data_IF_061198774452
#
_entry.id   IF_061198774452
#
_cell.length_a   1.000
_cell.length_b   1.000
_cell.length_c   1.000
_cell.angle_alpha   90.00
_cell.angle_beta   90.00
_cell.angle_gamma   90.00
#
_symmetry.space_group_name_H-M   'P 1'
#
loop_
_entity.id
_entity.type
_entity.pdbx_description
1 polymer ?
#
# COMPACT_ATOMS: atom_id res chain seq x y z
N UNK A 1 -23.30 6.77 5.58
CA UNK A 1 -23.83 7.74 6.59
C UNK A 1 -24.22 9.18 5.76
N UNK A 2 -22.99 9.16 5.33
CA UNK A 2 -22.98 10.74 4.33
C UNK A 2 -23.52 10.50 3.05
N UNK A 3 -23.29 9.46 2.29
CA UNK A 3 -24.51 8.61 0.95
C UNK A 3 -25.49 8.92 1.31
N UNK A 4 -26.38 8.19 2.72
CA UNK A 4 -28.08 8.67 2.71
C UNK A 4 -28.39 10.03 3.06
N UNK A 5 -27.43 10.71 3.29
CA UNK A 5 -27.47 11.97 3.84
C UNK A 5 -27.97 12.70 2.38
N UNK A 6 -26.97 12.07 1.41
CA UNK A 6 -26.74 12.97 0.68
C UNK A 6 -28.39 12.93 -0.86
N UNK A 7 -28.46 11.49 -0.52
CA UNK A 7 -30.07 10.79 -1.42
C UNK A 7 -30.71 11.52 -0.57
N UNK A 8 -30.95 11.74 0.68
CA UNK A 8 -32.02 12.15 1.47
C UNK A 8 -32.21 13.68 1.16
N UNK A 9 -30.81 14.38 0.73
CA UNK A 9 -30.76 15.72 0.47
C UNK A 9 -31.41 16.03 -0.64
N UNK A 10 -31.00 14.98 -1.88
CA UNK A 10 -31.89 15.40 -3.32
C UNK A 10 -32.83 14.90 -3.35
N UNK A 11 -33.61 13.85 -2.72
CA UNK A 11 -35.10 14.05 -2.32
C UNK A 11 -35.49 14.92 -1.77
N UNK A 12 -35.52 15.68 -0.68
CA UNK A 12 -36.01 16.82 0.01
C UNK A 12 -35.95 17.64 -1.07
N UNK A 13 -34.81 17.95 -1.85
CA UNK A 13 -34.79 19.45 -3.15
C UNK A 13 -35.55 18.80 -3.81
N UNK A 14 -36.10 17.54 -4.42
CA UNK A 14 -37.04 17.61 -5.67
C UNK A 14 -38.90 17.34 -5.15
N UNK A 15 -38.86 17.01 -3.84
CA UNK A 15 -40.19 17.45 -3.20
C UNK A 15 -40.58 18.40 -2.85
N UNK A 16 -41.33 19.35 -3.54
CA UNK A 16 -42.07 20.62 -3.59
C UNK A 16 -42.87 21.06 -2.00
N UNK A 17 -43.18 19.59 -1.34
CA UNK A 17 -44.44 20.02 -0.01
C UNK A 17 -43.84 19.15 1.08
N UNK A 18 -42.10 18.77 1.34
CA UNK A 18 -41.51 18.48 2.38
C UNK A 18 -41.25 19.45 3.59
N UNK A 19 -41.82 20.02 4.85
CA UNK A 19 -41.38 20.84 5.07
C UNK A 19 -40.06 20.27 5.96
N UNK A 20 -38.82 20.93 6.56
CA UNK A 20 -37.95 20.15 7.70
C UNK A 20 -38.71 19.23 8.54
N UNK A 21 -39.48 20.77 9.54
CA UNK A 21 -40.26 20.24 10.45
C UNK A 21 -41.21 19.14 10.36
N UNK A 22 -41.66 18.80 9.30
CA UNK A 22 -42.44 17.75 9.30
C UNK A 22 -41.44 16.58 9.43
N UNK A 23 -40.33 16.49 8.78
CA UNK A 23 -39.67 15.04 8.48
C UNK A 23 -39.26 15.41 9.72
N UNK A 24 -38.44 15.69 10.36
CA UNK A 24 -37.66 15.90 12.26
C UNK A 24 -38.89 15.10 13.11
N UNK A 25 -40.25 15.77 12.65
CA UNK A 25 -41.63 15.15 13.38
C UNK A 25 -41.84 13.94 13.13
N UNK A 26 -41.45 13.02 12.00
CA UNK A 26 -41.68 11.42 11.70
C UNK A 26 -40.24 11.05 11.96
N UNK A 27 -39.50 11.38 12.01
CA UNK A 27 -38.14 10.82 12.70
C UNK A 27 -37.88 10.29 13.82
N UNK A 28 -37.93 8.65 14.02
CA UNK A 28 -37.53 8.59 15.22
C UNK A 28 -36.21 7.75 15.48
N UNK A 29 -35.34 8.28 16.46
CA UNK A 29 -34.42 7.05 16.73
C UNK A 29 -34.38 6.12 17.66
N UNK A 30 -34.13 4.91 17.54
CA UNK A 30 -33.87 3.93 18.49
C UNK A 30 -32.27 4.24 18.67
N UNK A 31 -32.39 4.72 20.00
CA UNK A 31 -31.18 4.66 20.98
C UNK A 31 -31.44 3.08 21.66
N UNK A 32 -30.01 2.65 21.63
CA UNK A 32 -29.76 1.10 22.24
C UNK A 32 -29.04 1.51 23.13
N UNK A 33 -28.77 1.35 24.50
CA UNK A 33 -28.04 1.52 25.82
C UNK A 33 -26.93 -0.26 25.76
N UNK A 34 -26.14 -0.28 24.90
CA UNK A 34 -25.18 -1.64 25.05
C UNK A 34 -24.50 -1.79 26.29
N UNK A 35 -24.95 -2.01 27.11
CA UNK A 35 -23.86 -1.85 28.60
C UNK A 35 -22.43 -3.09 28.09
N UNK A 36 -22.83 -4.57 27.29
CA UNK A 36 -21.70 -4.91 27.13
C UNK A 36 -21.32 -4.79 26.12
N UNK A 37 -20.33 -4.90 25.78
CA UNK A 37 -19.25 -4.64 24.22
C UNK A 37 -20.07 -6.07 23.25
N UNK A 38 -20.38 -7.45 24.42
CA UNK A 38 -20.53 -8.33 23.51
C UNK A 38 -21.63 -8.33 22.95
N UNK A 39 -23.37 -7.64 23.48
CA UNK A 39 -23.84 -7.76 22.86
C UNK A 39 -24.48 -6.70 21.63
N UNK A 40 -23.27 -5.74 21.70
CA UNK A 40 -23.28 -4.64 20.64
C UNK A 40 -22.48 -5.21 19.39
N UNK A 41 -21.62 -5.93 19.69
CA UNK A 41 -21.29 -6.93 18.35
C UNK A 41 -22.45 -7.50 17.85
N UNK A 42 -23.17 -8.74 18.94
CA UNK A 42 -24.43 -9.25 18.63
C UNK A 42 -25.58 -8.85 17.96
N UNK A 43 -25.60 -7.68 18.38
CA UNK A 43 -26.80 -6.55 17.67
C UNK A 43 -26.98 -5.99 16.17
N UNK A 44 -25.15 -5.88 16.32
CA UNK A 44 -24.33 -5.32 14.49
C UNK A 44 -24.43 -6.44 13.75
N UNK A 45 -23.78 -7.99 14.22
CA UNK A 45 -23.76 -8.75 13.38
C UNK A 45 -25.88 -8.85 12.90
N UNK A 46 -26.50 -9.02 13.58
CA UNK A 46 -28.07 -9.11 13.77
C UNK A 46 -28.66 -8.28 12.67
N UNK A 47 -28.26 -7.10 12.85
CA UNK A 47 -28.96 -6.24 12.27
C UNK A 47 -28.26 -6.14 10.69
N UNK A 48 -26.80 -6.47 10.64
CA UNK A 48 -26.29 -6.36 9.16
C UNK A 48 -26.90 -7.59 8.36
N UNK A 49 -26.81 -8.76 9.42
CA UNK A 49 -27.10 -10.31 8.78
C UNK A 49 -28.67 -9.92 7.85
N UNK A 50 -29.34 -8.93 8.05
CA UNK A 50 -30.19 -8.73 6.83
C UNK A 50 -30.28 -8.16 5.74
N UNK A 51 -29.00 -7.39 5.49
CA UNK A 51 -29.00 -6.26 4.29
C UNK A 51 -27.79 -6.65 3.46
N UNK A 52 -27.06 -6.10 3.19
CA UNK A 52 -25.22 -6.40 2.74
C UNK A 52 -24.45 -6.96 3.24
N UNK A 53 -23.72 -8.18 2.89
CA UNK A 53 -23.00 -8.63 3.25
C UNK A 53 -21.78 -8.09 3.74
N UNK A 54 -21.19 -8.17 5.40
CA UNK A 54 -20.06 -7.49 6.00
C UNK A 54 -19.21 -7.09 4.62
N UNK A 55 -18.31 -6.18 4.74
CA UNK A 55 -16.89 -6.43 3.88
C UNK A 55 -15.90 -6.91 4.39
N UNK A 56 -14.84 -7.25 4.59
CA UNK A 56 -13.33 -7.79 5.31
C UNK A 56 -13.23 -7.30 5.99
N UNK A 57 -13.07 -5.90 5.94
CA UNK A 57 -12.09 -4.71 6.63
C UNK A 57 -13.39 -4.74 7.97
N UNK A 58 -14.86 -4.69 7.56
CA UNK A 58 -16.07 -4.59 8.88
C UNK A 58 -15.67 -5.96 9.76
N UNK A 59 -15.81 -6.91 8.86
CA UNK A 59 -15.33 -8.29 9.94
C UNK A 59 -14.19 -8.12 10.84
N UNK A 60 -13.20 -7.79 10.24
CA UNK A 60 -12.01 -7.71 10.63
C UNK A 60 -11.80 -7.27 12.09
N UNK A 61 -12.06 -5.22 11.75
CA UNK A 61 -12.03 -4.75 12.61
C UNK A 61 -12.64 -4.66 13.98
N UNK A 62 -13.37 -5.75 14.80
CA UNK A 62 -13.79 -6.20 15.76
C UNK A 62 -13.03 -7.22 16.37
N UNK A 63 -12.69 -8.19 15.38
CA UNK A 63 -11.86 -9.31 15.68
C UNK A 63 -10.05 -8.50 16.18
N UNK A 64 -9.86 -7.75 15.63
CA UNK A 64 -8.16 -7.07 16.05
C UNK A 64 -8.70 -5.88 17.00
N UNK A 65 -9.70 -5.62 17.10
CA UNK A 65 -9.87 -4.52 18.30
C UNK A 65 -10.07 -5.61 19.43
N UNK A 66 -10.92 -6.29 19.60
CA UNK A 66 -11.31 -7.32 20.77
C UNK A 66 -10.10 -7.73 21.01
N UNK A 67 -8.81 -7.84 20.71
CA UNK A 67 -7.69 -8.36 21.31
C UNK A 67 -6.93 -7.18 22.09
N UNK A 68 -7.27 -5.68 22.14
CA UNK A 68 -6.46 -4.54 22.54
C UNK A 68 -6.70 -3.66 23.98
N UNK A 69 -7.48 -4.51 24.59
CA UNK A 69 -7.76 -4.83 25.98
C UNK A 69 -8.13 -3.16 26.29
N UNK A 70 -7.28 -2.34 27.22
CA UNK A 70 -7.92 -0.97 27.60
C UNK A 70 -7.46 0.23 26.50
N UNK A 71 -6.59 -0.10 25.62
CA UNK A 71 -6.71 -0.09 24.03
C UNK A 71 -7.14 0.43 23.07
N UNK A 72 -8.19 -0.26 23.40
CA UNK A 72 -10.20 -0.59 22.20
C UNK A 72 -10.42 0.97 21.93
N UNK A 73 -10.61 1.56 22.65
CA UNK A 73 -11.35 2.93 22.14
C UNK A 73 -9.77 3.67 21.48
N UNK A 74 -8.70 3.51 21.71
CA UNK A 74 -7.53 4.21 20.93
C UNK A 74 -7.64 4.17 19.79
N UNK A 75 -7.54 2.26 19.50
CA UNK A 75 -7.55 2.20 18.07
C UNK A 75 -9.02 2.15 16.87
N UNK A 76 -9.63 2.18 17.78
CA UNK A 76 -11.22 2.62 17.28
C UNK A 76 -10.90 3.72 16.86
N UNK A 77 -10.63 4.70 17.46
CA UNK A 77 -10.26 5.74 16.63
C UNK A 77 -9.55 6.16 15.65
N UNK A 78 -8.17 5.68 15.60
CA UNK A 78 -7.27 5.19 14.64
C UNK A 78 -7.46 4.81 13.57
N UNK A 79 -8.46 3.59 13.81
CA UNK A 79 -9.29 3.13 12.33
C UNK A 79 -10.13 3.97 12.15
N UNK A 80 -10.88 4.58 12.52
CA UNK A 80 -11.94 6.11 12.13
C UNK A 80 -10.81 6.91 11.42
N UNK A 81 -9.79 7.38 11.60
CA UNK A 81 -8.56 8.11 11.15
C UNK A 81 -7.97 7.87 9.93
N UNK A 82 -7.87 5.88 10.08
CA UNK A 82 -7.40 5.81 8.24
C UNK A 82 -8.48 5.50 7.55
N UNK A 83 -9.97 5.17 7.73
CA UNK A 83 -10.86 4.66 6.90
C UNK A 83 -11.30 6.66 6.46
N UNK A 84 -10.77 7.70 7.24
CA UNK A 84 -11.10 8.93 7.09
C UNK A 84 -9.86 9.66 6.20
N UNK A 85 -8.77 8.69 6.12
CA UNK A 85 -7.41 8.93 4.66
C UNK A 85 -7.79 8.18 3.87
N UNK A 86 -8.47 7.62 3.58
CA UNK A 86 -8.93 6.54 2.36
C UNK A 86 -10.20 7.33 1.61
N UNK A 87 -10.92 7.90 2.73
CA UNK A 87 -11.88 9.45 1.73
C UNK A 87 -11.34 10.21 1.41
N UNK A 88 -9.89 10.35 1.22
CA UNK A 88 -9.85 11.90 0.85
C UNK A 88 -9.35 11.80 -0.97
N UNK A 89 -10.52 12.90 -1.60
CA UNK A 89 -10.62 12.87 -2.37
C UNK A 89 -9.29 12.86 -4.02
N UNK A 90 -7.81 13.42 -3.46
CA UNK A 90 -6.88 13.32 -3.99
C UNK A 90 -6.54 11.40 -4.34
N UNK A 91 -6.46 11.13 -3.68
CA UNK A 91 -6.24 9.91 -3.48
C UNK A 91 -7.31 8.59 -4.30
N UNK A 92 -8.51 9.04 -3.88
CA UNK A 92 -9.25 8.59 -4.66
C UNK A 92 -9.98 8.87 -6.03
N UNK A 93 -9.52 10.33 -6.71
CA UNK A 93 -10.11 10.09 -7.94
C UNK A 93 -11.29 10.07 -8.53
N UNK A 94 -11.89 9.62 -9.17
CA UNK A 94 -13.04 9.41 -9.74
C UNK A 94 -13.35 8.45 -9.77
N UNK A 95 -13.10 7.28 -8.40
CA UNK A 95 -13.36 6.15 -8.18
C UNK A 95 -14.25 6.02 -7.02
N UNK A 96 -15.61 5.12 -6.75
CA UNK A 96 -16.93 5.65 -5.87
C UNK A 96 -16.51 5.01 -4.60
N UNK A 97 -17.29 5.37 -3.65
CA UNK A 97 -17.66 5.23 -1.87
C UNK A 97 -16.85 3.59 -1.94
N UNK A 98 -17.72 2.67 -2.53
CA UNK A 98 -17.56 1.27 -2.11
C UNK A 98 -15.85 0.93 -2.18
N UNK A 99 -15.19 1.62 -3.09
CA UNK A 99 -13.76 1.69 -3.06
C UNK A 99 -12.86 1.56 -1.97
N UNK A 100 -13.27 2.57 -0.68
CA UNK A 100 -12.48 2.61 0.21
C UNK A 100 -12.60 1.12 1.02
N UNK A 101 -13.36 0.47 1.26
CA UNK A 101 -13.51 -1.36 1.75
C UNK A 101 -12.21 -1.35 1.16
N UNK A 102 -11.98 -1.86 -0.52
CA UNK A 102 -11.40 -2.17 -1.10
C UNK A 102 -9.71 -1.36 -0.81
N UNK A 103 -9.87 -0.57 -0.29
CA UNK A 103 -8.36 0.10 -0.22
C UNK A 103 -8.00 -0.72 1.13
N UNK A 104 -8.96 -0.62 2.47
CA UNK A 104 -8.98 -0.67 3.53
C UNK A 104 -8.55 -2.55 3.16
N UNK A 105 -9.24 -3.28 2.61
CA UNK A 105 -8.76 -5.03 2.29
C UNK A 105 -7.83 -4.85 1.88
N UNK A 106 -7.54 -4.10 0.93
CA UNK A 106 -5.74 -4.56 0.30
C UNK A 106 -4.35 -4.24 1.29
N UNK A 107 -4.87 -3.11 2.16
CA UNK A 107 -3.58 -2.89 2.90
C UNK A 107 -3.41 -3.77 4.37
N UNK A 108 -5.04 -4.31 4.56
CA UNK A 108 -5.22 -5.07 5.79
C UNK A 108 -4.33 -6.79 4.86
N UNK A 109 -4.24 -6.88 3.68
CA UNK A 109 -3.78 -8.11 3.26
C UNK A 109 -2.16 -7.96 2.86
N UNK A 110 -1.52 -6.74 2.53
CA UNK A 110 -0.52 -6.23 2.65
C UNK A 110 0.41 -6.52 3.54
N UNK A 111 -0.14 -5.66 4.81
CA UNK A 111 0.44 -6.51 6.47
C UNK A 111 0.37 -8.25 6.58
N UNK A 112 -0.84 -8.89 6.07
CA UNK A 112 -0.72 -10.00 6.25
C UNK A 112 0.31 -11.04 5.71
N UNK A 113 0.46 -10.32 4.39
CA UNK A 113 1.56 -10.74 3.37
C UNK A 113 3.00 -10.43 3.81
N UNK A 114 3.24 -9.41 4.14
CA UNK A 114 4.36 -8.89 4.93
C UNK A 114 4.78 -9.53 6.11
N UNK A 115 3.51 -10.21 7.21
CA UNK A 115 3.89 -10.99 8.34
C UNK A 115 4.11 -12.21 8.29
N UNK A 116 3.57 -12.86 7.26
CA UNK A 116 3.34 -14.51 7.07
C UNK A 116 3.99 -15.31 6.19
N UNK A 117 4.53 -13.99 5.23
CA UNK A 117 5.51 -14.33 4.03
C UNK A 117 4.76 -15.61 2.77
N UNK A 118 3.16 -15.32 3.15
CA UNK A 118 2.49 -16.31 2.56
C UNK A 118 2.03 -15.63 1.09
N UNK A 119 1.86 -16.15 0.02
CA UNK A 119 1.47 -15.08 -1.24
C UNK A 119 -0.39 -15.10 -0.97
N UNK A 120 -0.96 -14.31 -1.73
CA UNK A 120 -1.91 -13.65 -1.90
C UNK A 120 -2.91 -15.06 -2.50
N UNK A 121 -2.73 -15.57 -3.39
CA UNK A 121 -4.02 -16.41 -3.11
C UNK A 121 -3.85 -17.78 -2.10
N UNK A 122 -2.80 -17.88 -0.97
CA UNK A 122 -2.91 -18.06 0.26
C UNK A 122 -3.57 -17.83 1.30
N UNK A 123 -4.22 -16.98 1.23
CA UNK A 123 -4.66 -15.57 2.48
C UNK A 123 -6.20 -15.65 2.13
N UNK A 124 -7.11 -15.67 3.29
CA UNK A 124 -7.77 -15.48 3.43
C UNK A 124 -7.87 -14.33 4.34
N UNK A 125 -8.18 -12.94 4.58
CA UNK A 125 -7.72 -11.54 5.13
C UNK A 125 -8.96 -11.89 6.07
N UNK A 126 -10.01 -12.56 6.29
CA UNK A 126 -10.97 -12.49 7.90
C UNK A 126 -10.56 -13.67 8.39
N UNK A 127 -10.16 -15.06 7.82
CA UNK A 127 -9.92 -15.93 8.76
C UNK A 127 -8.41 -16.43 8.78
N UNK A 128 -6.99 -15.41 8.27
CA UNK A 128 -5.96 -15.63 8.96
C UNK A 128 -5.91 -13.59 9.56
N UNK A 129 -6.81 -13.36 10.03
CA UNK A 129 -6.56 -12.21 10.94
C UNK A 129 -6.25 -12.14 12.27
N UNK A 130 -5.76 -13.45 12.78
CA UNK A 130 -5.48 -13.66 13.78
C UNK A 130 -3.62 -13.89 13.41
N UNK A 131 -3.54 -14.10 12.30
CA UNK A 131 -1.84 -13.87 12.19
C UNK A 131 -1.25 -12.25 12.42
N UNK A 132 -2.00 -11.17 12.44
CA UNK A 132 -1.86 -9.88 12.52
C UNK A 132 -2.30 -9.31 14.04
N UNK A 133 -2.37 -8.03 14.46
CA UNK A 133 -2.80 -7.84 15.43
C UNK A 133 -2.92 -6.51 14.79
N UNK A 134 -3.15 -5.03 15.51
CA UNK A 134 -4.07 -3.98 15.10
C UNK A 134 -3.09 -3.00 15.59
N UNK A 135 -1.96 -3.35 16.10
CA UNK A 135 -0.51 -2.42 15.98
C UNK A 135 0.47 -3.04 14.93
N UNK A 136 0.18 -4.14 13.95
CA UNK A 136 0.87 -4.40 13.04
C UNK A 136 0.14 -3.43 11.98
N UNK A 137 -1.37 -3.24 11.56
CA UNK A 137 -2.19 -2.60 10.84
C UNK A 137 -1.41 -0.92 10.87
N UNK A 138 -1.69 -0.74 12.22
CA UNK A 138 -0.85 0.80 12.22
C UNK A 138 0.11 1.07 12.11
N UNK A 139 1.25 0.32 12.55
CA UNK A 139 2.44 0.85 11.77
C UNK A 139 2.55 1.18 10.39
N UNK A 140 1.87 0.27 9.30
CA UNK A 140 1.94 0.06 8.16
C UNK A 140 0.97 1.23 7.62
N UNK A 141 -0.12 1.37 8.37
CA UNK A 141 -1.26 3.08 7.89
C UNK A 141 -0.28 4.30 8.20
N UNK A 142 0.49 4.21 9.13
CA UNK A 142 1.22 5.57 9.80
C UNK A 142 2.16 5.59 8.42
N UNK A 143 3.04 4.30 8.17
CA UNK A 143 3.91 4.50 7.10
C UNK A 143 3.14 4.94 5.97
N UNK A 144 1.98 4.35 5.00
CA UNK A 144 1.57 4.45 4.06
C UNK A 144 0.88 6.06 4.41
N UNK A 145 0.43 6.75 5.13
CA UNK A 145 0.37 8.22 5.03
C UNK A 145 1.42 8.85 5.29
N UNK A 146 2.68 8.68 5.97
CA UNK A 146 3.75 9.47 5.82
C UNK A 146 4.17 9.26 4.39
N UNK A 147 3.84 8.10 3.35
CA UNK A 147 4.51 7.98 2.30
C UNK A 147 3.48 8.72 1.07
N UNK A 148 2.23 8.71 1.63
CA UNK A 148 1.63 9.98 1.39
C UNK A 148 1.91 11.17 1.27
N UNK A 149 2.42 11.77 2.08
CA UNK A 149 2.87 13.24 2.21
C UNK A 149 3.98 13.57 1.43
N UNK A 150 5.36 12.34 1.09
CA UNK A 150 6.08 12.95 0.37
C UNK A 150 5.39 13.94 -1.09
N UNK A 151 6.63 15.09 -0.95
CA UNK A 151 6.01 16.05 -1.89
C UNK A 151 6.41 15.85 -3.45
N UNK A 152 6.79 14.56 -4.31
CA UNK A 152 6.64 14.33 -5.27
C UNK A 152 5.30 13.87 -5.81
N UNK A 153 4.37 13.65 -5.15
CA UNK A 153 3.15 12.85 -5.49
C UNK A 153 3.40 11.85 -6.34
N UNK A 154 4.81 11.38 -6.39
CA UNK A 154 5.54 10.29 -7.54
C UNK A 154 4.72 8.71 -7.04
N UNK A 155 4.38 8.63 -5.58
CA UNK A 155 3.96 7.08 -4.84
C UNK A 155 2.06 7.25 -4.73
N UNK A 156 2.34 8.66 -4.96
CA UNK A 156 0.21 8.30 -5.11
C UNK A 156 -0.14 7.76 -6.33
N UNK A 157 0.21 7.23 -7.49
CA UNK A 157 -0.03 6.69 -8.61
C UNK A 157 0.35 4.97 -7.43
N UNK A 158 1.23 4.16 -6.76
CA UNK A 158 1.08 3.16 -6.16
C UNK A 158 -0.31 2.81 -5.07
N UNK A 159 -0.69 4.16 -4.34
CA UNK A 159 -1.43 4.10 -3.12
C UNK A 159 -2.85 4.11 -3.56
N UNK A 160 -2.78 5.02 -4.88
CA UNK A 160 -4.40 4.77 -5.66
C UNK A 160 -4.36 3.18 -6.11
N UNK A 161 -3.59 2.57 -6.84
CA UNK A 161 -4.18 1.17 -6.81
C UNK A 161 -4.57 0.42 -5.45
N UNK A 162 -4.38 1.07 -4.65
CA UNK A 162 -5.03 0.16 -3.27
C UNK A 162 -6.76 0.01 -3.50
N UNK A 163 -7.33 1.18 -4.27
CA UNK A 163 -8.60 1.25 -4.51
C UNK A 163 -9.15 0.33 -5.69
N UNK A 164 -8.30 -0.28 -6.63
CA UNK A 164 -8.40 -1.67 -7.68
C UNK A 164 -8.88 -2.78 -7.09
N UNK A 165 -9.77 -3.47 -7.98
CA UNK A 165 -9.17 -4.52 -7.50
C UNK A 165 -8.36 -5.91 -7.21
N UNK A 166 -7.60 -6.23 -6.65
CA UNK A 166 -6.73 -7.13 -6.05
C UNK A 166 -6.32 -8.19 -7.38
N UNK A 167 -7.42 -8.32 -8.07
CA UNK A 167 -6.89 -9.64 -9.20
C UNK A 167 -6.39 -8.74 -10.45
N UNK A 168 -6.45 -7.52 -10.76
CA UNK A 168 -6.17 -6.51 -11.57
C UNK A 168 -4.46 -5.62 -11.31
N UNK A 169 -4.54 -5.34 -9.99
CA UNK A 169 -3.53 -4.23 -9.62
C UNK A 169 -2.07 -4.87 -8.77
N UNK A 170 -2.30 -6.41 -9.34
CA UNK A 170 -1.60 -7.22 -8.80
C UNK A 170 -0.79 -7.32 -7.17
N UNK A 171 0.62 -7.73 -7.15
CA UNK A 171 1.16 -7.76 -6.33
C UNK A 171 1.46 -6.79 -4.99
N UNK A 172 0.82 -5.31 -5.71
CA UNK A 172 1.78 -4.13 -4.73
C UNK A 172 3.39 -4.51 -4.50
N UNK A 173 3.67 -4.54 -4.91
CA UNK A 173 5.54 -5.01 -4.81
C UNK A 173 5.92 -3.49 -4.61
N UNK A 174 5.82 -2.52 -5.45
CA UNK A 174 6.46 -1.05 -5.13
C UNK A 174 5.95 -0.98 -3.51
N UNK A 175 4.88 -0.76 -3.46
CA UNK A 175 4.16 -0.17 -2.49
C UNK A 175 5.14 -1.05 -0.72
N UNK A 176 4.70 -2.48 -1.23
CA UNK A 176 5.64 -2.92 0.00
C UNK A 176 6.85 -2.64 0.24
N UNK A 177 7.38 -2.53 -0.70
CA UNK A 177 8.61 -2.24 -0.69
C UNK A 177 9.03 -0.70 0.01
N UNK A 178 8.82 0.40 -0.24
CA UNK A 178 8.54 1.41 0.17
C UNK A 178 7.66 1.46 1.90
N UNK A 179 6.75 0.75 2.09
CA UNK A 179 6.47 0.21 3.56
C UNK A 179 7.56 -0.31 4.54
N UNK A 180 8.10 -1.32 4.05
CA UNK A 180 9.30 -1.31 4.20
C UNK A 180 10.44 -0.47 4.63
N UNK A 181 10.90 0.20 3.92
CA UNK A 181 11.90 1.17 3.87
C UNK A 181 11.59 2.20 5.05
N UNK A 182 10.07 2.57 5.16
CA UNK A 182 9.65 3.47 6.04
C UNK A 182 9.85 2.68 7.29
N UNK A 183 9.28 1.55 7.28
CA UNK A 183 9.43 1.20 9.24
C UNK A 183 10.83 1.01 9.55
N UNK A 184 11.85 0.78 8.42
CA UNK A 184 13.13 0.69 8.79
C UNK A 184 13.58 2.11 9.65
N UNK A 185 12.64 3.15 9.60
CA UNK A 185 12.88 4.51 10.16
C UNK A 185 13.70 5.55 9.04
N UNK A 186 13.81 5.13 7.56
CA UNK A 186 13.96 6.10 6.84
C UNK A 186 13.16 6.90 6.49
N UNK A 187 13.82 8.50 6.70
CA UNK A 187 13.20 9.47 6.02
C UNK A 187 13.78 10.15 4.90
N UNK A 188 14.92 9.66 4.22
CA UNK A 188 15.19 10.25 3.43
C UNK A 188 14.58 10.10 1.81
N UNK A 189 14.21 11.24 1.46
CA UNK A 189 13.25 11.47 0.45
C UNK A 189 14.26 10.60 -0.54
N UNK A 190 15.02 10.85 -0.92
CA UNK A 190 16.33 9.91 -2.29
C UNK A 190 16.31 8.55 -1.97
N UNK A 191 16.37 7.93 -0.60
CA UNK A 191 16.47 6.86 -0.43
C UNK A 191 14.93 5.74 -0.93
N UNK A 192 14.13 6.66 -0.99
CA UNK A 192 12.43 6.22 -1.52
C UNK A 192 12.21 6.08 -3.23
N UNK A 193 12.87 6.98 -3.43
CA UNK A 193 13.51 6.99 -4.63
C UNK A 193 14.16 6.00 -5.25
N UNK A 194 15.24 5.78 -4.76
CA UNK A 194 15.93 4.25 -5.14
C UNK A 194 15.15 3.05 -4.74
N UNK A 195 14.22 3.10 -3.83
CA UNK A 195 13.41 1.92 -3.77
C UNK A 195 12.47 1.98 -4.67
N UNK A 196 11.62 3.16 -4.77
CA UNK A 196 10.54 3.43 -6.17
C UNK A 196 11.17 2.66 -7.45
N UNK A 197 12.01 3.32 -7.74
CA UNK A 197 12.52 2.90 -9.38
C UNK A 197 13.29 1.87 -9.29
N UNK A 198 13.94 1.21 -8.36
CA UNK A 198 14.52 -0.10 -8.60
C UNK A 198 13.32 -1.39 -8.82
N UNK A 199 12.25 -1.03 -7.92
CA UNK A 199 11.15 -2.26 -7.57
C UNK A 199 10.46 -2.07 -9.04
N UNK A 200 9.93 -0.99 -8.89
CA UNK A 200 9.54 -0.05 -10.66
C UNK A 200 9.57 -1.03 -11.71
N UNK A 201 11.00 -0.54 -12.03
CA UNK A 201 11.57 -0.96 -13.33
C UNK A 201 11.99 -2.64 -13.27
N UNK A 202 11.58 -2.96 -11.97
CA UNK A 202 12.20 -4.73 -11.88
C UNK A 202 11.22 -5.27 -12.02
N UNK A 203 9.66 -5.25 -11.99
CA UNK A 203 8.31 -5.34 -12.09
C UNK A 203 7.88 -5.20 -13.21
N UNK A 204 8.64 -4.34 -14.24
CA UNK A 204 7.66 -3.81 -15.49
C UNK A 204 8.43 -5.38 -16.48
N UNK A 205 9.43 -5.80 -15.97
CA UNK A 205 10.07 -6.40 -17.24
C UNK A 205 10.28 -8.09 -16.43
N UNK A 206 9.91 -8.69 -14.80
CA UNK A 206 10.56 -9.50 -14.79
C UNK A 206 9.20 -9.94 -13.99
N UNK A 207 8.49 -10.87 -14.19
CA UNK A 207 7.60 -11.62 -13.21
C UNK A 207 8.23 -11.71 -11.37
N UNK A 208 7.92 -10.90 -10.74
CA UNK A 208 8.31 -11.06 -9.50
C UNK A 208 7.89 -12.57 -8.67
N UNK A 209 8.41 -13.60 -8.01
CA UNK A 209 7.96 -14.22 -7.34
C UNK A 209 7.62 -13.76 -6.10
N UNK A 210 6.33 -13.84 -5.42
CA UNK A 210 5.54 -13.23 -4.70
C UNK A 210 6.52 -13.66 -3.11
N UNK A 211 6.58 -14.76 -3.18
CA UNK A 211 7.26 -15.19 -1.88
C UNK A 211 8.64 -15.36 -1.74
N UNK A 212 9.11 -15.14 -2.88
CA UNK A 212 10.87 -14.72 -2.83
C UNK A 212 10.75 -13.51 -2.27
N UNK A 213 10.14 -12.61 -3.03
CA UNK A 213 10.09 -11.13 -2.75
C UNK A 213 9.51 -10.70 -1.28
N UNK A 214 8.66 -11.62 -0.70
CA UNK A 214 8.22 -11.04 0.78
C UNK A 214 9.22 -11.92 1.92
N UNK A 215 9.81 -12.76 0.84
CA UNK A 215 11.01 -13.26 2.20
C UNK A 215 12.21 -11.86 2.00
N UNK A 216 12.84 -12.01 0.74
CA UNK A 216 13.55 -10.43 0.38
C UNK A 216 13.40 -9.43 1.45
N UNK A 217 12.23 -9.04 1.69
CA UNK A 217 11.46 -7.78 2.10
C UNK A 217 11.42 -7.79 3.96
N UNK A 218 11.09 -9.15 4.58
CA UNK A 218 11.21 -9.57 5.64
C UNK A 218 12.49 -9.25 6.18
N UNK A 219 13.76 -9.95 5.67
CA UNK A 219 14.90 -10.21 5.98
C UNK A 219 15.54 -9.03 5.43
N UNK A 220 15.39 -7.79 4.89
CA UNK A 220 16.24 -6.29 4.75
C UNK A 220 15.09 -5.62 6.07
N UNK A 221 14.38 -6.06 6.57
CA UNK A 221 13.10 -5.53 7.19
C UNK A 221 14.71 -5.32 8.75
N UNK A 222 15.34 -6.49 8.70
CA UNK A 222 16.15 -7.17 9.93
C UNK A 222 17.77 -6.70 9.66
N UNK A 223 17.98 -6.26 8.36
CA UNK A 223 19.33 -5.59 8.14
C UNK A 223 19.47 -4.80 8.56
N UNK A 224 20.64 -3.90 8.74
CA UNK A 224 21.31 -2.60 9.19
C UNK A 224 21.39 -2.09 7.68
N UNK A 225 21.81 -2.95 6.74
CA UNK A 225 22.32 -2.25 5.53
C UNK A 225 21.39 -1.59 4.83
N UNK A 226 21.91 -0.56 3.80
CA UNK A 226 20.74 0.33 3.04
C UNK A 226 20.68 -0.54 1.61
N UNK A 227 19.37 -0.01 1.17
CA UNK A 227 18.93 -0.81 -0.29
C UNK A 227 19.84 -1.71 -1.21
N UNK A 228 20.61 -0.48 -1.71
CA UNK A 228 21.13 -0.97 -2.26
C UNK A 228 22.26 -2.44 -1.94
N UNK A 229 22.91 -1.92 -0.93
CA UNK A 229 24.02 -2.79 -0.28
C UNK A 229 23.43 -4.38 0.22
N UNK A 230 22.23 -4.12 0.47
CA UNK A 230 21.77 -5.45 0.94
C UNK A 230 21.10 -6.32 -0.30
N UNK A 231 20.99 -5.56 -1.65
CA UNK A 231 20.48 -6.44 -2.39
C UNK A 231 21.63 -6.88 -3.71
N UNK A 232 23.18 -5.92 -3.56
CA UNK A 232 24.05 -6.44 -3.50
C UNK A 232 25.27 -7.69 -2.49
N UNK A 233 24.77 -7.99 -1.25
CA UNK A 233 25.33 -8.82 -0.58
C UNK A 233 24.21 -10.44 -0.53
N UNK A 234 23.31 -10.38 -1.64
CA UNK A 234 22.55 -12.03 -1.79
C UNK A 234 23.50 -12.49 -2.39
N UNK A 235 23.51 -13.61 -2.00
CA UNK A 235 24.61 -14.65 -2.46
C UNK A 235 24.42 -15.66 -3.11
N UNK A 236 23.09 -15.93 -3.35
CA UNK A 236 22.61 -17.13 -4.11
C UNK A 236 21.28 -16.74 -5.11
N UNK A 237 22.03 -16.60 -6.30
CA UNK A 237 21.07 -16.15 -7.33
C UNK A 237 19.74 -17.40 -7.52
N UNK A 238 19.80 -18.34 -6.85
CA UNK A 238 18.43 -19.15 -7.21
C UNK A 238 17.25 -18.57 -6.16
N UNK A 239 17.60 -17.83 -5.15
CA UNK A 239 16.82 -16.96 -3.97
C UNK A 239 16.95 -15.80 -4.52
N UNK A 240 17.62 -15.40 -5.29
CA UNK A 240 17.45 -13.77 -5.64
C UNK A 240 16.54 -13.37 -5.96
N UNK A 241 15.95 -12.00 -6.12
CA UNK A 241 15.00 -10.83 -6.16
C UNK A 241 15.38 -10.53 -7.31
N UNK A 242 16.95 -10.03 -7.15
CA UNK A 242 17.30 -9.39 -8.33
C UNK A 242 18.37 -9.79 -9.40
N UNK A 243 18.52 -9.90 -10.35
CA UNK A 243 19.45 -10.45 -11.26
C UNK A 243 19.92 -10.43 -12.37
N UNK A 244 21.07 -10.70 -12.90
CA UNK A 244 21.32 -10.04 -14.30
C UNK A 244 21.97 -8.65 -14.77
N UNK A 245 21.51 -8.04 -15.35
CA UNK A 245 21.39 -7.04 -15.70
C UNK A 245 20.91 -5.54 -14.82
N UNK A 246 19.80 -6.01 -13.87
CA UNK A 246 19.61 -5.20 -12.98
C UNK A 246 20.67 -5.16 -11.91
N UNK A 247 21.40 -6.20 -11.34
CA UNK A 247 22.84 -6.29 -10.29
C UNK A 247 23.39 -5.45 -10.72
N UNK A 248 23.73 -5.70 -12.21
CA UNK A 248 24.86 -4.08 -12.99
C UNK A 248 23.98 -2.94 -12.58
N UNK A 249 23.50 -2.97 -12.69
CA UNK A 249 22.80 -1.36 -12.96
C UNK A 249 22.85 -1.19 -11.11
N UNK A 250 22.44 -1.27 -10.15
CA UNK A 250 22.38 -1.06 -8.93
C UNK A 250 23.85 -0.98 -8.22
N UNK A 251 24.91 -2.17 -8.79
CA UNK A 251 26.37 -1.43 -8.86
C UNK A 251 26.61 -0.67 -9.16
N UNK A 252 26.61 -0.45 -10.68
CA UNK A 252 26.87 1.04 -11.03
C UNK A 252 26.58 2.30 -10.20
N UNK A 253 25.11 2.01 -9.84
CA UNK A 253 24.62 3.29 -8.54
C UNK A 253 25.01 2.90 -7.30
N UNK A 254 25.42 2.08 -6.58
CA UNK A 254 26.13 1.70 -5.58
C UNK A 254 27.27 2.58 -5.48
N UNK A 255 28.47 2.14 -6.64
CA UNK A 255 29.89 2.96 -6.66
C UNK A 255 29.68 4.54 -6.95
N UNK A 256 28.96 4.68 -7.83
CA UNK A 256 29.21 5.92 -8.61
C UNK A 256 28.14 6.94 -7.90
N UNK A 257 27.24 6.46 -6.94
CA UNK A 257 26.07 7.18 -6.68
C UNK A 257 25.14 8.18 -7.33
N UNK A 258 24.81 9.57 -6.81
CA UNK A 258 23.86 10.01 -7.48
C UNK A 258 24.30 10.61 -8.51
N UNK A 259 24.96 10.51 -9.25
CA UNK A 259 25.22 11.34 -10.93
C UNK A 259 25.09 10.43 -11.70
N UNK A 260 25.29 8.89 -11.66
CA UNK A 260 24.93 7.39 -12.48
C UNK A 260 23.59 7.32 -11.89
N UNK A 261 23.14 7.47 -10.88
CA UNK A 261 21.24 6.88 -11.05
C UNK A 261 20.64 7.86 -11.70
N UNK A 262 20.57 9.18 -11.34
CA UNK A 262 20.31 10.24 -12.11
C UNK A 262 20.38 9.90 -13.54
N UNK A 263 21.58 9.29 -14.42
CA UNK A 263 21.22 9.16 -15.74
C UNK A 263 20.45 7.68 -16.22
N UNK A 264 21.31 6.92 -15.52
CA UNK A 264 20.18 5.57 -15.08
C UNK A 264 18.77 5.58 -15.58
N UNK A 265 18.20 6.43 -14.51
CA UNK A 265 17.09 6.50 -13.93
C UNK A 265 16.04 7.43 -15.32
N UNK A 266 17.22 8.51 -15.59
CA UNK A 266 16.28 8.79 -16.99
C UNK A 266 15.93 8.41 -18.29
N UNK A 267 17.18 7.06 -18.25
CA UNK A 267 17.10 6.61 -19.93
C UNK A 267 16.50 5.47 -18.99
N UNK A 268 16.03 4.80 -18.49
CA UNK A 268 14.87 3.60 -17.97
C UNK A 268 13.70 4.30 -18.13
N UNK A 269 13.47 5.74 -18.02
CA UNK A 269 12.26 6.26 -18.00
C UNK A 269 11.98 6.57 -19.42
N UNK A 270 13.19 6.73 -20.11
CA UNK A 270 12.76 7.25 -21.75
C UNK A 270 11.80 5.97 -22.41
N UNK A 271 11.10 6.45 -23.56
CA UNK A 271 9.83 5.66 -23.71
C UNK A 271 10.23 4.43 -24.62
N UNK A 272 11.61 5.09 -25.73
CA UNK A 272 12.49 4.22 -26.59
C UNK A 272 12.76 2.68 -26.00
N UNK A 273 13.37 3.26 -24.22
CA UNK A 273 14.00 2.10 -23.94
C UNK A 273 13.22 1.73 -22.66
N UNK A 274 12.34 2.37 -22.50
CA UNK A 274 11.23 1.81 -21.39
C UNK A 274 11.56 0.72 -20.40
N UNK A 275 12.82 0.97 -19.62
CA UNK A 275 13.76 0.13 -18.64
C UNK A 275 14.41 -0.65 -19.59
N UNK A 276 14.75 -0.93 -20.61
CA UNK A 276 15.66 -1.31 -21.18
C UNK A 276 16.85 -0.89 -21.66
N UNK A 277 17.86 -0.65 -20.75
CA UNK A 277 19.25 -0.12 -20.62
C UNK A 277 20.31 -0.82 -20.92
N UNK A 278 20.26 -2.05 -21.29
CA UNK A 278 21.47 -3.38 -20.58
C UNK A 278 22.66 -2.90 -22.02
N UNK A 279 22.33 -2.26 -23.16
CA UNK A 279 22.91 -2.41 -24.06
C UNK A 279 23.53 -0.88 -24.12
N UNK A 280 22.54 0.36 -23.89
CA UNK A 280 23.40 1.27 -23.25
C UNK A 280 24.43 1.18 -22.32
N UNK A 281 24.14 0.66 -21.13
CA UNK A 281 25.17 -0.07 -19.96
C UNK A 281 26.54 -0.83 -20.89
N UNK A 282 26.35 -1.29 -21.89
CA UNK A 282 27.12 -2.37 -22.34
C UNK A 282 27.97 -1.54 -23.27
N UNK A 283 27.46 -0.42 -24.32
CA UNK A 283 28.28 0.85 -25.15
C UNK A 283 28.94 1.43 -24.28
N UNK A 284 28.49 1.51 -23.11
CA UNK A 284 29.11 2.74 -22.00
C UNK A 284 30.19 2.40 -21.08
N UNK A 285 30.75 1.22 -21.73
CA UNK A 285 31.92 0.35 -20.81
C UNK A 285 32.63 1.00 -21.68
N UNK A 286 34.34 1.02 -20.89
CA UNK A 286 35.15 0.79 -21.38
C UNK A 286 36.02 -0.22 -20.52
N UNK A 287 36.62 -1.26 -21.28
CA UNK A 287 36.72 -2.42 -20.54
C UNK A 287 35.19 -3.00 -19.43
N UNK A 288 35.67 -2.50 -18.43
CA UNK A 288 35.22 -3.88 -17.14
C UNK A 288 34.34 -2.07 -16.34
N UNK A 289 34.92 -1.26 -17.08
CA UNK A 289 34.39 -0.16 -16.14
C UNK A 289 33.21 0.26 -16.58
N UNK A 290 32.47 1.00 -16.01
CA UNK A 290 31.18 2.09 -16.51
C UNK A 290 31.93 3.28 -16.47
N UNK A 291 31.26 3.81 -17.97
CA UNK A 291 31.92 5.60 -17.90
C UNK A 291 30.25 6.26 -18.26
N UNK A 292 30.42 6.59 -17.42
CA UNK A 292 28.71 7.79 -16.92
C UNK A 292 29.02 9.18 -18.29
N UNK A 293 30.17 9.40 -18.91
CA UNK A 293 30.38 10.71 -19.79
C UNK A 293 30.18 9.82 -21.34
N UNK A 294 30.20 8.46 -21.34
CA UNK A 294 29.67 7.89 -22.31
C UNK A 294 28.18 7.39 -22.71
N UNK A 295 27.84 7.12 -20.96
CA UNK A 295 26.38 7.15 -21.15
C UNK A 295 25.14 8.10 -21.37
N UNK A 296 25.78 9.19 -20.96
CA UNK A 296 25.24 10.80 -21.44
C UNK A 296 24.63 10.72 -22.60
N UNK A 297 25.95 10.05 -23.97
CA UNK A 297 25.94 10.82 -24.83
C UNK A 297 24.98 9.70 -25.97
N UNK A 298 24.42 8.66 -25.37
CA UNK A 298 23.39 7.75 -25.40
C UNK A 298 22.04 7.85 -25.30
N UNK A 299 22.05 8.19 -23.77
CA UNK A 299 20.46 8.29 -23.61
C UNK A 299 20.14 10.02 -23.80
#
# INVERSE_FOLDING_TARGET
MLGALEVFGNVVKNCKNISLDNVLNHIFFWYFDVQMTSQGEELYITMNSRGEKLTDSEQIKPRLLGKTGNQKEYYGKEWDNWEEFFYNKELRETRGIDTIDTAMNNIIRIVLELKTCHEHGQLNPVEDAEAISIKDVAIHMEALMSVARLEDGLYLSEIRRLYGDSNEDGDFYVLKALLTERRKGQTDLYEYKKVYQTIRNHVRRNKLKNRAFLSFLTSYMQSPLAWYEYILKQDDESKAVFYGHELEKIQICNDLGKPAESEIWKAEAHPFWNGEIKSLISWSKNGESFNLNSFDLYG
#
